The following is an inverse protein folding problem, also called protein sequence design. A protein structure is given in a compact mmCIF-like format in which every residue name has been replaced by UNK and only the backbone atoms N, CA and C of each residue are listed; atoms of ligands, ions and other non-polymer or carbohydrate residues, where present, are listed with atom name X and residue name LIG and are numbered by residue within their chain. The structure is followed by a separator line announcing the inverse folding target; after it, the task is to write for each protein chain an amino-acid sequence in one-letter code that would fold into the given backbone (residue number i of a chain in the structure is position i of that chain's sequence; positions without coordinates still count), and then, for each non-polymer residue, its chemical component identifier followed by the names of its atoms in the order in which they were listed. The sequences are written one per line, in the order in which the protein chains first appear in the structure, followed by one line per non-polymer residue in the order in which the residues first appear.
data_IF_121726762405
#
_entry.id   IF_121726762405
#
_cell.length_a   1.000
_cell.length_b   1.000
_cell.length_c   1.000
_cell.angle_alpha   90.00
_cell.angle_beta   90.00
_cell.angle_gamma   90.00
#
_symmetry.space_group_name_H-M   'P 1'
#
loop_
_entity.id
_entity.type
_entity.pdbx_description
1 polymer ?
#
# COMPACT_ATOMS: atom_id res chain seq x y z
N UNK A 1 -8.76 -22.41 -1.74
CA UNK A 1 -8.46 -20.67 -1.15
C UNK A 1 -8.81 -20.09 -2.66
N UNK A 2 -9.86 -19.17 -3.27
CA UNK A 2 -9.17 -18.54 -4.28
C UNK A 2 -8.19 -17.91 -4.45
N UNK A 3 -7.04 -18.09 -5.65
CA UNK A 3 -5.94 -17.73 -5.84
C UNK A 3 -6.16 -16.11 -5.89
N UNK A 4 -5.26 -15.06 -4.72
CA UNK A 4 -5.06 -13.65 -5.42
C UNK A 4 -5.13 -13.04 -6.12
N UNK A 5 -6.01 -12.11 -7.02
CA UNK A 5 -5.90 -11.75 -8.63
C UNK A 5 -4.81 -11.10 -8.69
N UNK A 6 -3.85 -10.83 -9.89
CA UNK A 6 -2.40 -9.97 -10.12
C UNK A 6 -2.72 -8.89 -9.67
N UNK A 7 -3.91 -7.88 -9.60
CA UNK A 7 -4.41 -6.42 -9.83
C UNK A 7 -4.23 -6.56 -7.81
N UNK A 8 -4.54 -7.21 -6.89
CA UNK A 8 -4.49 -7.76 -5.18
C UNK A 8 -2.92 -7.77 -5.23
N UNK A 9 -2.38 -8.64 -6.23
CA UNK A 9 -0.61 -8.62 -5.56
C UNK A 9 0.23 -7.28 -6.12
N UNK A 10 -0.32 -6.96 -7.16
CA UNK A 10 0.57 -5.62 -7.05
C UNK A 10 0.32 -4.55 -6.38
N UNK A 11 -0.76 -4.32 -5.58
CA UNK A 11 -1.31 -3.19 -4.98
C UNK A 11 -0.74 -3.53 -3.44
N UNK A 12 -1.03 -4.98 -2.67
CA UNK A 12 0.09 -5.55 -1.81
C UNK A 12 1.69 -5.01 -1.95
N UNK A 13 2.50 -5.30 -3.13
CA UNK A 13 3.43 -5.01 -3.28
C UNK A 13 3.84 -3.17 -3.00
N UNK A 14 2.80 -2.55 -3.97
CA UNK A 14 2.95 -1.41 -3.64
C UNK A 14 2.76 -0.81 -2.60
N UNK A 15 1.81 -0.95 -1.61
CA UNK A 15 1.79 -0.59 0.01
C UNK A 15 2.92 -0.90 0.90
N UNK A 16 3.75 -2.27 0.48
CA UNK A 16 4.88 -2.73 1.39
C UNK A 16 5.70 -1.80 0.71
N UNK A 17 6.31 -1.28 -0.34
CA UNK A 17 6.93 -0.55 -1.07
C UNK A 17 6.90 0.95 -0.46
N UNK A 18 5.64 1.57 -0.13
CA UNK A 18 5.10 3.15 -0.14
C UNK A 18 5.57 3.25 1.62
N UNK A 19 5.12 1.74 2.56
CA UNK A 19 5.65 1.67 3.88
C UNK A 19 6.97 2.01 4.15
N UNK A 20 8.03 1.63 3.72
CA UNK A 20 9.21 1.04 3.56
C UNK A 20 9.83 2.47 3.04
N UNK A 21 9.28 3.18 1.90
CA UNK A 21 9.45 4.62 1.61
C UNK A 21 8.84 5.59 2.72
N UNK A 22 8.47 5.54 3.71
CA UNK A 22 7.63 6.19 4.50
C UNK A 22 8.94 6.51 5.94
N UNK A 23 9.15 5.09 6.12
CA UNK A 23 9.53 5.06 7.46
C UNK A 23 11.29 5.63 6.94
N UNK A 24 11.78 5.27 6.08
CA UNK A 24 13.06 6.10 5.39
C UNK A 24 12.97 7.22 5.42
N UNK A 25 12.01 7.95 4.93
CA UNK A 25 12.14 9.40 5.10
C UNK A 25 11.66 10.17 6.05
N UNK A 26 11.05 9.48 6.80
CA UNK A 26 11.16 9.81 8.68
C UNK A 26 12.45 9.15 9.66
N UNK A 27 13.26 8.36 8.50
CA UNK A 27 14.32 8.31 9.73
C UNK A 27 15.12 9.02 9.18
N UNK A 28 15.48 9.42 7.67
CA UNK A 28 16.26 10.80 7.31
C UNK A 28 15.89 12.09 7.85
N UNK A 29 14.48 11.95 8.40
CA UNK A 29 14.69 13.42 8.07
C UNK A 29 13.84 14.25 7.45
N UNK A 30 13.44 13.62 6.21
CA UNK A 30 12.88 14.24 4.86
C UNK A 30 11.74 15.30 5.05
N UNK A 31 11.09 16.09 4.26
CA UNK A 31 10.02 16.93 4.32
C UNK A 31 9.08 16.43 4.82
N UNK A 32 8.03 16.65 5.30
CA UNK A 32 7.09 16.08 6.13
C UNK A 32 5.75 16.09 5.08
N UNK A 33 5.78 16.67 4.23
CA UNK A 33 5.02 16.54 2.66
C UNK A 33 4.99 15.12 1.93
N UNK A 34 6.07 14.57 1.77
CA UNK A 34 6.91 13.62 1.23
C UNK A 34 6.62 11.98 2.09
N UNK A 35 6.32 12.28 3.76
CA UNK A 35 5.53 11.21 4.45
C UNK A 35 3.73 11.38 3.98
N UNK A 36 2.95 12.39 4.14
CA UNK A 36 2.05 12.85 3.91
C UNK A 36 1.66 12.23 2.59
N UNK A 37 2.09 12.09 1.46
CA UNK A 37 1.85 11.87 0.10
C UNK A 37 2.00 10.45 0.11
N UNK A 38 3.20 10.05 0.80
CA UNK A 38 3.30 7.95 1.08
C UNK A 38 2.41 7.90 1.38
N UNK A 39 2.29 8.43 2.60
CA UNK A 39 1.49 7.66 3.92
C UNK A 39 0.21 7.49 2.74
N UNK A 40 -0.38 8.44 2.19
CA UNK A 40 -2.11 8.10 1.64
C UNK A 40 -1.94 7.23 0.09
N UNK A 41 -0.51 7.30 -0.33
CA UNK A 41 -0.37 6.28 -1.52
C UNK A 41 -0.33 4.55 -0.82
N UNK A 42 -0.21 4.30 0.39
CA UNK A 42 0.16 2.95 0.86
C UNK A 42 -1.08 2.89 1.37
N UNK A 43 -2.24 3.82 2.30
CA UNK A 43 -3.70 3.60 2.75
C UNK A 43 -4.39 3.40 1.30
N UNK A 44 -4.21 4.02 0.24
CA UNK A 44 -4.85 3.58 -1.03
C UNK A 44 -4.93 2.26 -1.30
N UNK A 45 -3.83 1.63 -1.65
CA UNK A 45 -3.17 0.76 -2.15
C UNK A 45 -3.51 -0.71 -1.25
N UNK A 46 -3.41 -0.64 0.32
CA UNK A 46 -4.01 -1.38 1.16
C UNK A 46 -5.09 -1.62 0.93
N UNK A 47 -5.97 -0.41 0.66
CA UNK A 47 -7.62 -0.33 1.33
C UNK A 47 -8.05 -0.85 -0.80
N UNK A 48 -7.43 -0.74 -1.83
CA UNK A 48 -8.01 -1.74 -3.14
C UNK A 48 -7.19 -3.01 -2.97
N UNK A 49 -6.20 -3.77 -2.26
CA UNK A 49 -6.23 -4.77 -2.24
C UNK A 49 -7.30 -5.47 -1.14
N UNK A 50 -7.63 -4.67 -0.16
CA UNK A 50 -8.29 -5.37 1.01
C UNK A 50 -9.98 -5.31 0.01
N UNK A 51 -10.62 -4.47 -1.04
CA UNK A 51 -11.21 -4.36 -1.59
C UNK A 51 -11.85 -5.07 -2.49
N UNK A 52 -10.36 -5.96 -3.16
CA UNK A 52 -10.42 -7.15 -4.10
C UNK A 52 -10.10 -8.26 -3.76
N UNK A 53 -9.64 -8.39 -2.93
CA UNK A 53 -9.81 -9.74 -2.32
C UNK A 53 -11.10 -10.84 -2.57
N UNK A 54 -10.59 -12.22 -2.75
CA UNK A 54 -11.79 -13.01 -3.58
C UNK A 54 -12.78 -13.24 -2.64
N UNK A 55 -12.85 -13.34 -1.04
CA UNK A 55 -13.55 -12.89 -0.32
C UNK A 55 -14.82 -12.49 -0.08
N UNK A 56 -14.54 -11.05 -0.59
CA UNK A 56 -15.75 -9.76 -0.78
C UNK A 56 -16.22 -9.75 -2.15
N UNK A 57 -15.58 -10.56 -2.76
CA UNK A 57 -17.05 -10.88 -3.98
C UNK A 57 -17.66 -12.11 -4.65
N UNK A 58 -17.99 -12.78 -3.01
CA UNK A 58 -19.15 -13.94 -2.75
C UNK A 58 -20.47 -13.35 -2.18
#
# INVERSE_FOLDING_TARGET
MAKPSALQIRNILAAVIMAVALVWNLVVGGPWWVSAIVAVACLLSSFSAYLNRPSARN
#
